data_IF_784237278285
#
_entry.id   IF_784237278285
#
_cell.length_a   1.000
_cell.length_b   1.000
_cell.length_c   1.000
_cell.angle_alpha   90.00
_cell.angle_beta   90.00
_cell.angle_gamma   90.00
#
_symmetry.space_group_name_H-M   'P 1'
#
loop_
_entity.id
_entity.type
_entity.pdbx_description
1 polymer ?
#
# COMPACT_ATOMS: atom_id res chain seq x y z
N UNK A 1 12.69 -13.54 9.47
CA UNK A 1 11.42 -12.76 9.74
C UNK A 1 10.68 -12.74 10.52
N UNK A 2 10.34 -11.66 10.61
CA UNK A 2 8.96 -11.04 11.55
C UNK A 2 8.33 -10.79 11.13
N UNK A 3 7.27 -11.11 11.87
CA UNK A 3 5.42 -10.65 11.33
C UNK A 3 5.02 -9.50 12.26
N UNK A 4 4.42 -8.56 11.96
CA UNK A 4 3.97 -6.89 13.08
C UNK A 4 2.90 -6.69 12.09
N UNK A 5 1.53 -7.06 12.62
CA UNK A 5 0.43 -6.43 12.53
C UNK A 5 -0.75 -6.14 13.27
N UNK A 6 -1.33 -5.22 12.96
CA UNK A 6 -2.65 -4.47 13.71
C UNK A 6 -3.47 -5.60 14.19
N UNK A 7 -4.07 -5.47 15.33
CA UNK A 7 -4.89 -5.91 15.94
C UNK A 7 -6.29 -6.21 15.73
N UNK A 8 -6.75 -5.34 15.01
CA UNK A 8 -7.95 -5.17 13.95
C UNK A 8 -7.62 -5.17 12.52
N UNK A 9 -9.22 -4.44 11.99
CA UNK A 9 -8.61 -4.50 10.64
C UNK A 9 -8.94 -3.08 10.25
N UNK A 10 -7.95 -2.32 9.68
CA UNK A 10 -7.17 -0.71 9.44
C UNK A 10 -7.57 -0.49 8.16
N UNK A 11 -9.14 -0.72 7.50
CA UNK A 11 -9.01 -0.25 5.99
C UNK A 11 -9.19 1.18 5.96
N UNK A 12 -8.35 1.82 4.83
CA UNK A 12 -8.44 3.23 4.76
C UNK A 12 -7.58 4.45 5.80
N UNK A 13 -6.66 3.82 6.64
CA UNK A 13 -5.91 4.41 7.16
C UNK A 13 -5.22 5.35 6.56
N UNK A 14 -4.62 4.52 5.23
CA UNK A 14 -3.57 5.60 4.89
C UNK A 14 -2.19 5.60 5.29
N UNK A 15 -1.29 6.65 5.11
CA UNK A 15 -0.30 6.51 6.29
C UNK A 15 -0.38 7.46 7.22
N UNK A 16 -1.44 6.89 8.20
CA UNK A 16 -1.49 7.37 9.37
C UNK A 16 -0.76 6.90 10.30
N UNK A 17 -0.43 7.55 11.64
CA UNK A 17 0.71 6.92 12.60
C UNK A 17 -0.07 7.67 13.80
N UNK A 18 0.12 6.83 15.08
CA UNK A 18 -0.67 7.05 16.42
C UNK A 18 0.69 7.99 17.24
N UNK A 19 0.43 9.21 17.60
CA UNK A 19 1.23 9.94 17.94
C UNK A 19 0.87 10.31 19.63
N UNK A 20 -0.60 10.32 19.53
CA UNK A 20 -1.28 10.90 20.95
C UNK A 20 -2.25 9.80 21.54
N UNK A 21 -1.31 8.55 21.54
CA UNK A 21 -2.17 7.53 22.29
C UNK A 21 -1.00 6.37 22.72
N UNK A 22 -0.99 5.82 23.75
CA UNK A 22 0.27 4.42 24.40
C UNK A 22 -0.19 3.51 22.56
N UNK A 23 0.71 2.78 22.07
CA UNK A 23 1.03 1.61 21.50
C UNK A 23 1.14 0.69 22.58
N UNK A 24 0.33 -0.50 21.95
CA UNK A 24 0.72 -1.66 22.73
C UNK A 24 1.40 -2.94 21.25
N UNK A 25 2.36 -3.87 22.12
CA UNK A 25 2.50 -4.57 21.17
C UNK A 25 2.84 -6.20 21.72
N UNK A 26 2.20 -7.15 21.38
CA UNK A 26 1.85 -8.35 22.20
C UNK A 26 2.62 -9.15 21.36
N UNK A 27 3.40 -10.19 21.59
CA UNK A 27 3.59 -11.33 20.90
C UNK A 27 1.98 -12.11 21.02
N UNK A 28 2.46 -13.15 19.34
CA UNK A 28 0.84 -13.43 18.96
C UNK A 28 1.49 -15.17 18.35
N UNK A 29 1.78 -15.65 19.29
CA UNK A 29 3.28 -17.23 18.56
C UNK A 29 2.08 -18.34 18.45
N UNK A 30 0.61 -18.14 18.61
CA UNK A 30 -0.27 -19.04 18.13
C UNK A 30 -0.35 -19.24 16.49
N UNK A 31 0.28 -18.05 16.02
CA UNK A 31 0.44 -17.67 14.30
C UNK A 31 1.97 -17.83 13.91
N UNK A 32 2.71 -17.98 14.71
CA UNK A 32 4.04 -18.29 14.69
C UNK A 32 5.46 -17.66 15.68
N UNK A 33 6.40 -18.37 15.41
CA UNK A 33 7.69 -17.80 16.16
C UNK A 33 7.97 -15.98 15.95
N UNK A 34 8.06 -15.35 16.58
CA UNK A 34 8.57 -13.88 16.14
C UNK A 34 7.50 -13.14 15.25
N UNK A 35 5.46 -13.43 15.66
CA UNK A 35 4.48 -12.58 15.44
C UNK A 35 4.31 -11.52 16.44
N UNK A 36 4.22 -10.47 16.41
CA UNK A 36 3.37 -9.77 17.59
C UNK A 36 2.48 -9.03 16.47
N UNK A 37 1.50 -9.16 17.35
CA UNK A 37 -0.07 -8.01 17.07
C UNK A 37 -0.13 -6.57 18.10
N UNK A 38 0.36 -5.43 17.21
CA UNK A 38 -0.04 -3.86 17.60
C UNK A 38 -1.59 -3.42 17.62
N UNK A 39 -1.28 -2.41 18.55
CA UNK A 39 -2.66 -2.10 18.76
C UNK A 39 -3.10 -0.88 17.72
N UNK A 40 -2.15 -0.31 17.20
CA UNK A 40 -2.07 0.76 16.29
C UNK A 40 -2.78 0.56 14.61
N UNK A 41 -1.81 1.53 13.59
CA UNK A 41 -1.65 1.22 12.30
C UNK A 41 -1.22 0.46 11.79
N UNK A 42 -1.41 -0.12 10.25
CA UNK A 42 0.17 -0.48 9.36
C UNK A 42 1.33 0.10 9.46
N UNK A 43 1.31 1.22 9.76
CA UNK A 43 2.25 2.11 9.55
C UNK A 43 3.06 2.08 11.12
N UNK A 44 2.27 2.38 12.28
CA UNK A 44 2.48 1.86 13.33
C UNK A 44 3.79 0.48 13.68
N UNK A 45 3.00 -0.32 13.23
CA UNK A 45 3.93 -1.83 12.96
C UNK A 45 5.25 -1.71 12.26
N UNK A 46 5.18 -1.22 11.36
CA UNK A 46 6.60 -0.84 10.55
C UNK A 46 7.58 -0.22 11.24
N UNK A 47 6.98 0.83 12.20
CA UNK A 47 7.94 1.70 13.09
C UNK A 47 8.50 1.08 14.10
N UNK A 48 7.18 0.50 14.98
CA UNK A 48 7.40 -0.83 16.01
C UNK A 48 8.54 -1.58 15.54
N UNK A 49 7.96 -2.11 14.78
CA UNK A 49 9.36 -3.56 14.27
C UNK A 49 10.49 -2.84 13.36
N UNK A 50 10.73 -1.78 12.53
CA UNK A 50 12.03 -1.53 12.63
C UNK A 50 12.63 -0.50 13.53
N UNK A 51 12.46 -0.19 14.70
CA UNK A 51 12.84 0.81 15.62
C UNK A 51 13.06 -0.12 17.21
N UNK A 52 12.43 -1.10 17.07
CA UNK A 52 12.28 -1.39 18.54
C UNK A 52 12.32 -3.37 18.30
N UNK A 53 11.65 -3.84 17.90
CA UNK A 53 10.90 -5.56 17.75
C UNK A 53 12.12 -6.22 16.75
N UNK A 54 13.13 -5.24 16.13
CA UNK A 54 13.61 -6.04 14.83
C UNK A 54 15.25 -5.81 16.05
N UNK A 55 16.12 -7.07 15.53
CA UNK A 55 17.56 -6.35 16.06
C UNK A 55 18.22 -6.09 15.01
N UNK A 56 18.20 -5.12 14.35
CA UNK A 56 18.73 -4.57 13.20
C UNK A 56 17.53 -3.89 12.14
N UNK A 57 17.90 -2.87 11.66
CA UNK A 57 17.07 -2.33 10.36
C UNK A 57 16.78 -3.32 9.63
N UNK A 58 15.18 -3.47 9.39
CA UNK A 58 15.01 -4.83 8.32
C UNK A 58 15.48 -4.18 6.84
N UNK A 59 15.80 -5.46 6.16
CA UNK A 59 16.52 -4.98 4.34
C UNK A 59 14.99 -4.70 3.31
N UNK A 60 14.01 -5.43 3.91
CA UNK A 60 12.94 -5.19 3.23
C UNK A 60 11.88 -5.13 4.48
N UNK A 61 10.48 -4.22 3.69
CA UNK A 61 9.67 -4.35 4.44
C UNK A 61 8.44 -4.84 3.08
N UNK A 62 7.54 -5.95 3.82
CA UNK A 62 6.55 -6.23 3.09
C UNK A 62 5.39 -6.10 3.87
N UNK A 63 4.46 -5.71 2.57
CA UNK A 63 3.25 -5.19 3.19
C UNK A 63 2.17 -5.61 2.83
N UNK A 64 0.94 -7.10 3.16
CA UNK A 64 0.12 -7.33 2.43
C UNK A 64 -0.32 -8.91 2.94
N UNK A 65 -0.96 -10.18 2.33
CA UNK A 65 -1.59 -9.23 0.87
C UNK A 65 -3.02 -8.59 1.08
N UNK A 66 -3.00 -7.85 0.75
CA UNK A 66 -4.34 -7.01 0.90
C UNK A 66 -5.46 -7.87 -0.26
N UNK A 67 -6.74 -8.06 0.61
CA UNK A 67 -7.81 -8.46 -0.29
C UNK A 67 -8.51 -7.36 -0.85
N UNK A 68 -8.00 -6.48 -1.60
CA UNK A 68 -8.39 -5.65 -2.37
C UNK A 68 -7.57 -4.71 -3.03
N UNK A 69 -7.44 -4.58 -4.54
CA UNK A 69 -6.51 -3.70 -5.25
C UNK A 69 -5.84 -2.30 -4.46
N UNK A 70 -5.29 -1.48 -5.02
CA UNK A 70 -4.65 -0.26 -4.19
C UNK A 70 -3.81 -0.20 -5.37
N UNK A 71 -5.10 1.10 -6.82
CA UNK A 71 -4.36 1.21 -7.93
C UNK A 71 -4.94 2.93 -8.23
N UNK A 72 -3.99 3.48 -8.73
CA UNK A 72 -4.24 4.34 -8.86
C UNK A 72 -4.36 5.38 -7.88
N UNK A 73 -5.21 6.45 -7.89
CA UNK A 73 -5.20 7.21 -6.44
C UNK A 73 -5.81 6.39 -5.20
N UNK A 74 -5.72 5.12 -5.30
CA UNK A 74 -6.32 4.15 -4.16
C UNK A 74 -4.91 4.31 -2.90
N UNK A 75 -3.66 4.46 -4.19
CA UNK A 75 -2.40 4.62 -2.84
C UNK A 75 -2.36 5.58 -2.09
N UNK A 76 -3.00 6.45 -2.32
CA UNK A 76 -3.07 7.44 -1.19
C UNK A 76 -3.66 7.40 0.40
N UNK A 77 -4.89 6.39 0.13
CA UNK A 77 -5.58 5.91 1.04
C UNK A 77 -4.92 4.33 1.23
N UNK A 78 -4.29 3.55 0.82
CA UNK A 78 -4.05 2.47 1.09
C UNK A 78 -3.37 2.25 2.44
N UNK A 79 -3.74 1.52 3.59
CA UNK A 79 -2.50 1.19 4.94
C UNK A 79 -1.62 0.79 4.11
N UNK A 80 -2.03 -0.69 3.31
CA UNK A 80 -1.26 -1.14 2.37
C UNK A 80 -0.02 -0.57 2.01
N UNK A 81 0.03 0.16 0.95
CA UNK A 81 0.81 1.12 0.71
C UNK A 81 1.62 2.00 1.87
N UNK A 82 0.90 2.66 2.89
CA UNK A 82 1.11 3.41 3.70
C UNK A 82 2.19 2.54 4.63
N UNK A 83 2.08 1.36 4.88
CA UNK A 83 3.38 0.56 5.86
C UNK A 83 4.27 0.54 4.67
N UNK A 84 4.29 0.31 3.49
CA UNK A 84 5.12 -0.16 2.46
C UNK A 84 6.24 1.21 2.30
N UNK A 85 5.52 2.42 2.44
CA UNK A 85 5.86 3.77 2.35
C UNK A 85 6.70 4.21 3.60
N UNK A 86 6.32 3.43 4.92
CA UNK A 86 6.84 3.65 6.40
C UNK A 86 8.09 2.73 6.21
N UNK A 87 8.42 1.46 5.75
CA UNK A 87 9.18 0.91 5.43
C UNK A 87 10.25 1.65 4.36
N UNK A 88 10.02 2.17 3.53
CA UNK A 88 11.46 3.07 2.59
C UNK A 88 11.46 4.08 3.12
N UNK A 89 10.77 5.05 4.24
CA UNK A 89 10.89 5.84 4.98
C UNK A 89 11.98 5.82 6.09
N UNK A 90 12.03 5.06 6.45
CA UNK A 90 12.60 3.78 7.53
C UNK A 90 14.28 3.13 6.83
N UNK A 91 14.39 3.22 5.91
CA UNK A 91 15.58 2.61 4.83
C UNK A 91 15.73 1.55 4.52
N UNK A 92 14.56 0.83 4.32
CA UNK A 92 14.39 -0.15 3.56
C UNK A 92 13.56 -0.29 2.53
N UNK A 93 14.10 -1.35 1.21
CA UNK A 93 13.52 -1.40 -0.02
C UNK A 93 12.03 -2.05 1.06
N UNK A 94 10.69 -2.01 -0.08
CA UNK A 94 8.89 -2.24 0.33
C UNK A 94 8.68 -2.57 -0.83
N UNK A 95 7.83 -3.55 -0.81
CA UNK A 95 6.82 -4.00 -1.63
C UNK A 95 5.17 -4.14 -0.88
N UNK A 96 4.29 -3.36 -1.65
CA UNK A 96 3.13 -4.10 -1.05
C UNK A 96 2.47 -4.78 -2.27
N UNK A 97 1.48 -5.47 -1.21
CA UNK A 97 1.11 -6.68 -2.31
C UNK A 97 -0.15 -6.77 -1.84
N UNK A 98 -1.55 -6.80 -2.89
CA UNK A 98 -2.81 -6.76 -3.15
C UNK A 98 -3.30 -7.51 -4.18
N UNK A 99 -4.16 -8.29 -3.77
CA UNK A 99 -5.02 -9.05 -5.11
C UNK A 99 -6.57 -8.54 -4.96
N UNK A 100 -6.88 -9.20 -6.23
CA UNK A 100 -8.49 -8.68 -6.44
C UNK A 100 -9.34 -8.94 -5.15
N UNK A 101 -10.72 -8.20 -4.90
CA UNK A 101 -11.36 -8.81 -4.17
C UNK A 101 -12.11 -9.78 -4.45
N UNK A 102 -12.06 -10.85 -3.60
CA UNK A 102 -12.75 -12.55 -3.76
C UNK A 102 -11.58 -12.84 -4.03
N UNK A 103 -10.23 -12.92 -4.57
CA UNK A 103 -8.80 -13.31 -4.89
C UNK A 103 -8.50 -14.36 -3.62
N UNK A 104 -7.64 -15.37 -3.95
CA UNK A 104 -7.05 -16.01 -2.46
C UNK A 104 -5.48 -15.15 -2.77
N UNK A 105 -5.04 -14.62 -1.60
CA UNK A 105 -3.81 -14.66 -1.31
C UNK A 105 -2.62 -14.89 -1.98
N UNK A 106 -2.57 -16.44 -1.75
CA UNK A 106 -1.95 -17.58 -2.66
C UNK A 106 -1.46 -17.35 -4.13
N UNK A 107 -2.59 -16.21 -5.00
CA UNK A 107 -2.48 -16.24 -5.87
C UNK A 107 -1.00 -14.88 -6.39
N UNK A 108 -0.54 -14.31 -5.60
CA UNK A 108 0.49 -13.02 -5.42
C UNK A 108 1.97 -14.34 -4.97
N UNK A 109 1.85 -14.95 -4.82
CA UNK A 109 3.39 -16.41 -4.26
C UNK A 109 3.92 -15.99 -5.09
N UNK A 110 3.97 -16.44 -6.68
CA UNK A 110 4.94 -16.37 -7.51
C UNK A 110 5.84 -15.03 -8.09
N UNK A 111 4.66 -14.22 -8.07
CA UNK A 111 5.10 -12.75 -8.53
C UNK A 111 5.89 -12.41 -7.16
N UNK A 112 5.41 -12.62 -5.67
CA UNK A 112 6.40 -12.13 -4.59
C UNK A 112 8.07 -12.61 -4.89
N UNK A 113 7.51 -14.31 -4.95
CA UNK A 113 8.95 -15.08 -5.22
C UNK A 113 9.99 -14.77 -6.44
N UNK A 114 9.64 -13.97 -7.07
CA UNK A 114 10.38 -13.37 -8.37
C UNK A 114 11.00 -12.27 -7.41
N UNK A 115 10.18 -11.40 -7.34
CA UNK A 115 10.61 -9.90 -6.74
C UNK A 115 11.27 -9.86 -5.74
N UNK A 116 11.40 -10.63 -4.64
CA UNK A 116 11.67 -10.45 -3.05
C UNK A 116 13.70 -10.53 -3.16
N UNK A 117 14.05 -11.56 -3.99
CA UNK A 117 14.95 -12.12 -4.15
C UNK A 117 15.83 -10.78 -4.46
N UNK A 118 15.07 -9.61 -5.94
CA UNK A 118 15.55 -8.67 -6.82
C UNK A 118 15.81 -7.37 -5.73
N UNK A 119 14.58 -7.40 -4.94
CA UNK A 119 14.66 -5.94 -3.95
C UNK A 119 16.14 -5.87 -2.90
N UNK A 120 16.02 -7.48 -2.25
CA UNK A 120 17.28 -7.84 -1.18
C UNK A 120 18.55 -7.68 -2.08
N UNK A 121 18.74 -7.90 -3.49
CA UNK A 121 19.75 -8.18 -4.29
C UNK A 121 20.21 -6.58 -4.54
N UNK A 122 19.61 -5.92 -4.97
CA UNK A 122 19.60 -4.16 -4.70
C UNK A 122 19.44 -3.19 -3.49
N UNK A 123 18.80 -4.07 -2.66
CA UNK A 123 18.94 -3.47 -0.55
C UNK A 123 20.55 -3.73 -0.54
N UNK A 124 21.29 -4.34 -0.77
CA UNK A 124 22.71 -4.92 -0.39
C UNK A 124 23.49 -4.02 -1.00
N UNK A 125 23.36 -3.59 -2.36
CA UNK A 125 24.16 -2.38 -3.01
C UNK A 125 24.00 -0.74 -2.41
N UNK A 126 22.94 -0.78 -1.40
CA UNK A 126 22.24 0.83 -0.90
C UNK A 126 21.31 1.08 -1.62
N UNK A 127 20.85 0.47 -2.54
CA UNK A 127 19.41 1.02 -3.69
C UNK A 127 18.23 0.91 -2.69
N UNK A 128 17.27 1.74 -2.80
CA UNK A 128 16.12 1.46 -2.15
C UNK A 128 15.15 1.84 -2.62
N UNK A 129 13.97 0.72 -2.80
CA UNK A 129 13.01 0.58 -3.88
C UNK A 129 11.94 0.48 -3.29
N UNK A 130 10.17 0.76 -3.92
CA UNK A 130 9.13 0.88 -3.14
C UNK A 130 7.82 0.47 -4.52
N UNK A 131 7.54 -0.57 -4.27
CA UNK A 131 7.24 -1.28 -5.20
C UNK A 131 5.26 -1.96 -4.92
N UNK A 132 4.73 -1.44 -5.83
CA UNK A 132 3.39 -1.63 -5.92
C UNK A 132 2.62 -2.83 -6.42
N UNK A 133 2.23 -4.03 -5.73
CA UNK A 133 1.84 -5.13 -6.58
C UNK A 133 0.21 -5.10 -6.52
N UNK A 134 -0.46 -5.58 -7.84
CA UNK A 134 -1.53 -5.76 -7.89
C UNK A 134 -1.85 -7.22 -8.60
N UNK A 135 -2.66 -7.79 -8.04
CA UNK A 135 -2.78 -9.23 -8.73
C UNK A 135 -4.34 -9.46 -8.94
N UNK A 136 -4.68 -9.75 -10.27
CA UNK A 136 -5.95 -10.20 -10.73
C UNK A 136 -5.85 -11.80 -10.03
N UNK A 137 -7.69 -12.00 -9.93
CA UNK A 137 -8.02 -13.05 -9.73
C UNK A 137 -7.14 -13.98 -10.70
N UNK A 138 -7.26 -13.83 -12.56
CA UNK A 138 -7.05 -14.74 -13.59
C UNK A 138 -5.63 -13.99 -14.15
N UNK A 139 -4.41 -14.08 -13.37
CA UNK A 139 -3.56 -13.02 -13.72
C UNK A 139 -2.62 -13.88 -15.06
N UNK A 140 -3.02 -14.46 -16.14
CA UNK A 140 -2.94 -15.22 -16.85
C UNK A 140 -1.58 -14.83 -18.31
N UNK A 141 -1.32 -13.41 -17.62
CA UNK A 141 -1.01 -12.38 -19.27
C UNK A 141 0.80 -11.95 -17.78
N UNK A 142 0.80 -12.69 -17.01
CA UNK A 142 2.30 -12.57 -16.26
C UNK A 142 2.52 -11.29 -15.59
N UNK A 143 3.73 -10.87 -15.15
CA UNK A 143 3.85 -9.45 -14.78
C UNK A 143 4.12 -8.41 -15.86
N UNK A 144 3.53 -7.18 -15.34
CA UNK A 144 3.66 -6.29 -16.02
C UNK A 144 3.99 -4.74 -15.10
N UNK A 145 4.83 -3.83 -15.75
CA UNK A 145 5.59 -2.73 -15.18
C UNK A 145 4.44 -1.63 -15.80
N UNK A 146 3.94 -0.67 -14.87
CA UNK A 146 3.17 -0.28 -14.71
C UNK A 146 3.15 1.36 -14.65
N UNK A 147 2.75 2.64 -14.28
CA UNK A 147 2.34 3.47 -14.12
C UNK A 147 1.09 3.63 -13.09
N UNK A 148 0.73 4.37 -12.04
CA UNK A 148 -0.31 4.75 -11.64
C UNK A 148 -1.50 5.24 -13.14
N UNK A 149 -2.69 4.86 -12.93
CA UNK A 149 -3.66 5.27 -13.33
C UNK A 149 -4.63 6.14 -13.26
N UNK A 150 -5.48 6.81 -14.10
CA UNK A 150 -6.59 7.37 -13.10
C UNK A 150 -8.17 7.21 -13.19
N UNK A 151 -8.29 6.72 -12.09
CA UNK A 151 -9.46 6.08 -11.23
C UNK A 151 -10.20 7.46 -11.15
N UNK A 152 -11.78 7.42 -12.23
CA UNK A 152 -12.93 8.32 -11.46
C UNK A 152 -13.43 7.31 -10.74
N UNK A 153 -13.72 8.12 -9.54
CA UNK A 153 -14.58 8.21 -8.67
C UNK A 153 -15.96 8.69 -9.07
N UNK A 154 -17.28 8.18 -9.20
CA UNK A 154 -18.26 9.02 -8.72
C UNK A 154 -18.57 8.92 -7.02
N UNK A 155 -18.01 10.19 -7.06
CA UNK A 155 -17.77 10.72 -5.69
C UNK A 155 -19.47 10.87 -4.74
N UNK A 156 -19.83 10.00 -3.95
CA UNK A 156 -21.27 9.50 -3.41
C UNK A 156 -20.81 9.50 -1.87
N UNK A 157 -21.97 9.83 -1.16
CA UNK A 157 -22.20 9.94 0.16
C UNK A 157 -23.15 9.64 -0.01
N UNK A 158 -23.70 8.39 0.83
CA UNK A 158 -24.96 7.88 0.67
C UNK A 158 -24.97 7.91 2.40
N UNK A 159 -26.39 8.80 2.39
CA UNK A 159 -26.86 9.31 3.74
C UNK A 159 -28.00 8.37 4.16
N UNK A 160 -27.95 7.65 5.21
CA UNK A 160 -29.27 6.99 5.73
C UNK A 160 -29.49 7.33 7.16
N UNK A 161 -30.59 6.83 7.41
CA UNK A 161 -31.31 7.19 9.46
C UNK A 161 -30.79 5.95 10.33
N UNK A 162 -30.28 5.99 11.52
CA UNK A 162 -30.05 4.95 12.44
C UNK A 162 -32.11 5.26 12.46
N UNK A 163 -32.36 3.89 13.61
CA UNK A 163 -34.03 3.83 14.45
C UNK A 163 -34.04 5.02 15.11
N UNK A 164 -32.80 5.90 15.65
CA UNK A 164 -33.75 6.91 16.35
C UNK A 164 -34.00 8.21 15.16
N UNK A 165 -33.83 8.36 14.09
CA UNK A 165 -33.69 8.70 13.20
C UNK A 165 -32.38 10.24 13.03
N UNK A 166 -31.54 9.24 13.53
CA UNK A 166 -29.98 10.43 13.55
C UNK A 166 -29.37 9.91 11.37
N UNK A 167 -28.80 10.96 11.03
CA UNK A 167 -28.24 10.73 10.26
C UNK A 167 -27.27 10.31 10.30
N UNK A 168 -26.41 9.31 9.33
CA UNK A 168 -25.48 8.24 9.10
C UNK A 168 -25.17 8.43 7.80
N UNK A 169 -23.23 8.56 7.71
CA UNK A 169 -22.94 8.64 6.25
C UNK A 169 -21.75 7.74 5.56
N UNK A 170 -22.30 7.17 4.64
CA UNK A 170 -21.13 6.16 3.83
C UNK A 170 -20.39 6.85 2.48
N UNK A 171 -19.00 6.97 2.65
CA UNK A 171 -17.98 7.21 2.21
C UNK A 171 -17.78 6.27 0.68
N UNK A 172 -18.72 6.50 -0.19
CA UNK A 172 -18.29 5.78 -1.29
C UNK A 172 -19.15 5.10 -2.59
N UNK A 173 -19.17 5.38 -3.82
CA UNK A 173 -19.56 5.34 -5.02
C UNK A 173 -19.60 4.03 -5.96
N UNK A 174 -19.68 3.36 -6.44
CA UNK A 174 -19.04 2.55 -7.73
C UNK A 174 -18.15 2.93 -8.27
N UNK A 175 -17.28 1.67 -9.21
CA UNK A 175 -16.22 2.40 -9.66
C UNK A 175 -16.52 3.10 -10.96
N UNK A 176 -16.40 4.36 -11.21
CA UNK A 176 -16.78 4.87 -12.54
C UNK A 176 -16.13 4.11 -13.63
N UNK A 177 -16.72 4.21 -15.21
CA UNK A 177 -16.01 3.39 -15.89
C UNK A 177 -14.50 4.09 -16.23
N UNK A 178 -13.10 3.11 -16.67
CA UNK A 178 -12.20 3.99 -17.14
C UNK A 178 -11.75 3.80 -18.20
N UNK A 179 -11.08 5.05 -18.83
CA UNK A 179 -9.96 4.88 -19.55
C UNK A 179 -8.82 5.03 -19.20
N UNK A 180 -8.06 3.61 -19.03
CA UNK A 180 -6.87 3.86 -18.79
C UNK A 180 -6.35 3.15 -19.39
N UNK A 181 -4.67 3.22 -20.34
CA UNK A 181 -4.31 2.75 -20.82
C UNK A 181 -3.40 1.12 -20.58
N UNK A 182 -2.98 0.40 -21.36
CA UNK A 182 -2.47 -0.71 -21.32
C UNK A 182 -1.04 -0.59 -20.60
N UNK A 183 -0.83 0.58 -20.13
CA UNK A 183 0.62 0.57 -19.31
C UNK A 183 -0.07 1.20 -18.13
N UNK A 184 -0.77 1.81 -17.82
CA UNK A 184 -1.39 1.90 -16.40
C UNK A 184 -1.73 0.76 -15.64
N UNK A 185 -1.96 0.48 -14.12
CA UNK A 185 -2.04 -0.41 -13.42
C UNK A 185 -3.42 -0.66 -13.45
N UNK A 186 -4.69 0.02 -13.66
CA UNK A 186 -5.67 -0.15 -13.93
C UNK A 186 -6.51 -0.94 -15.69
N UNK A 187 -5.51 -0.62 -16.53
CA UNK A 187 -5.43 -1.62 -18.05
C UNK A 187 -4.56 -2.64 -17.56
N UNK A 188 -3.54 -3.01 -16.83
CA UNK A 188 -2.66 -4.42 -16.50
C UNK A 188 -4.02 -4.97 -16.08
N UNK A 189 -4.47 -4.66 -14.86
CA UNK A 189 -5.03 -5.78 -14.37
C UNK A 189 -6.72 -6.14 -14.77
N UNK A 190 -7.23 -4.92 -15.78
CA UNK A 190 -7.91 -5.66 -16.67
C UNK A 190 -7.95 -6.34 -17.63
N UNK A 191 -6.98 -6.50 -18.13
CA UNK A 191 -6.23 -7.44 -19.28
C UNK A 191 -5.84 -8.43 -18.49
N UNK A 192 -5.90 -8.84 -17.09
CA UNK A 192 -5.62 -9.77 -16.83
C UNK A 192 -3.98 -10.21 -16.28
N UNK A 193 -2.98 -8.90 -16.18
CA UNK A 193 -1.28 -8.28 -16.30
C UNK A 193 -1.38 -8.49 -14.44
N UNK A 194 -0.55 -9.11 -13.89
CA UNK A 194 -0.24 -8.71 -12.26
C UNK A 194 0.56 -7.21 -12.80
N UNK A 195 -0.37 -6.11 -12.40
CA UNK A 195 1.02 -5.11 -12.20
C UNK A 195 1.52 -4.12 -11.50
N UNK A 196 2.98 -4.33 -11.57
CA UNK A 196 3.64 -3.79 -10.65
C UNK A 196 4.17 -2.02 -11.05
N UNK A 197 3.86 -1.34 -9.86
CA UNK A 197 3.98 0.17 -10.14
C UNK A 197 5.64 0.27 -9.45
N UNK A 198 6.41 0.47 -9.59
CA UNK A 198 7.28 1.94 -9.03
C UNK A 198 6.60 2.72 -8.42
N UNK A 199 6.86 2.81 -7.19
CA UNK A 199 6.67 4.83 -6.65
C UNK A 199 7.63 4.88 -5.92
N UNK A 200 7.58 6.38 -5.65
CA UNK A 200 8.45 7.67 -4.61
C UNK A 200 7.51 8.08 -3.82
N UNK A 201 8.47 8.23 -2.92
CA UNK A 201 8.00 9.09 -1.44
C UNK A 201 7.67 10.97 -2.02
N UNK A 202 8.75 11.76 -3.22
CA UNK A 202 8.72 13.07 -3.50
C UNK A 202 7.92 13.12 -4.54
N UNK A 203 6.62 14.21 -3.98
CA UNK A 203 5.66 14.41 -4.85
C UNK A 203 5.25 15.43 -4.98
N UNK A 204 6.52 16.18 -5.02
CA UNK A 204 7.14 17.47 -5.59
C UNK A 204 6.82 17.66 -7.19
N UNK A 205 6.14 18.48 -7.68
CA UNK A 205 5.86 18.59 -8.79
C UNK A 205 6.45 19.31 -9.87
N UNK A 206 6.68 18.77 -10.97
CA UNK A 206 7.86 18.66 -12.16
C UNK A 206 7.70 20.20 -12.12
N UNK A 207 6.62 21.28 -12.25
CA UNK A 207 6.87 22.41 -12.58
C UNK A 207 7.49 23.67 -11.52
N UNK A 208 8.01 23.10 -10.42
CA UNK A 208 8.47 23.68 -9.29
C UNK A 208 8.89 25.09 -10.30
N UNK A 209 9.85 25.05 -10.83
CA UNK A 209 10.29 26.10 -11.44
C UNK A 209 10.21 27.01 -11.70
N UNK A 210 8.65 26.81 -12.49
CA UNK A 210 7.66 27.69 -13.26
C UNK A 210 7.01 28.54 -11.73
N UNK A 211 6.66 27.85 -10.63
CA UNK A 211 6.02 28.19 -9.96
C UNK A 211 6.96 29.14 -8.65
N UNK A 212 8.14 29.24 -9.00
CA UNK A 212 9.37 30.29 -8.45
C UNK A 212 9.38 31.54 -9.63
N UNK A 213 9.65 31.16 -10.76
CA UNK A 213 9.21 32.03 -11.65
C UNK A 213 8.62 32.81 -11.76
N UNK A 214 7.27 32.46 -11.63
CA UNK A 214 6.04 33.12 -11.32
C UNK A 214 5.61 34.45 -10.15
N UNK A 215 6.44 33.57 -9.42
CA UNK A 215 5.57 34.21 -8.02
C UNK A 215 7.06 35.24 -7.55
N UNK A 216 8.22 35.44 -8.51
CA UNK A 216 9.31 36.37 -7.79
C UNK A 216 9.50 36.80 -9.48
N UNK A 217 8.71 37.66 -10.45
CA UNK A 217 9.08 38.68 -11.38
C UNK A 217 9.78 39.59 -11.35
N UNK A 218 10.92 39.50 -12.28
CA UNK A 218 12.19 40.30 -11.50
C UNK A 218 11.58 42.09 -12.17
#
# INVERSE_FOLDING_TARGET
MLVCAPTSERSGFSHAITLRSSLRSEPAPEFGRNWYAVSGTPVDCVYLAALHLCERPPDLVLSGINPGYNLGADVFYSGTVGAAREGLIRGSSALAVSVEPGGAPQLAAPFVRTLVPMLLERSATGERHLLNLNVPCEAHGGLRVTRLGHRRYEDKVDERQDPSGRPYFWIGGPPAEHDAGATEDLGAVAEGFAAITPLELDITAPEIDDWARALNPE
#
